data_IF_909583382671
#
_entry.id   IF_909583382671
#
_cell.length_a   1.000
_cell.length_b   1.000
_cell.length_c   1.000
_cell.angle_alpha   90.00
_cell.angle_beta   90.00
_cell.angle_gamma   90.00
#
_symmetry.space_group_name_H-M   'P 1'
#
loop_
_entity.id
_entity.type
_entity.pdbx_description
1 polymer ?
#
# COMPACT_ATOMS: atom_id res chain seq x y z
N UNK A 1 19.64 -18.90 24.23
CA UNK A 1 18.40 -18.23 23.50
C UNK A 1 18.32 -17.03 22.97
N UNK A 2 19.53 -16.24 22.72
CA UNK A 2 19.47 -15.19 22.11
C UNK A 2 19.43 -15.63 20.75
N UNK A 3 20.22 -17.03 20.04
CA UNK A 3 20.23 -17.02 18.57
C UNK A 3 18.46 -16.55 17.95
N UNK A 4 18.00 -17.42 18.83
CA UNK A 4 16.17 -17.33 18.46
C UNK A 4 15.68 -16.23 18.13
N UNK A 5 16.43 -15.14 18.81
CA UNK A 5 15.64 -13.95 18.86
C UNK A 5 15.96 -13.05 17.97
N UNK A 6 17.09 -13.57 17.30
CA UNK A 6 18.01 -12.85 16.22
C UNK A 6 17.27 -12.88 14.92
N UNK A 7 17.20 -14.27 14.63
CA UNK A 7 16.46 -14.87 13.43
C UNK A 7 14.94 -14.90 13.65
N UNK A 8 14.02 -13.99 14.30
CA UNK A 8 12.87 -13.67 14.56
C UNK A 8 12.70 -12.32 14.37
N UNK A 9 13.63 -11.14 15.09
CA UNK A 9 13.80 -10.23 14.42
C UNK A 9 14.39 -10.20 12.60
N UNK A 10 15.57 -10.70 12.23
CA UNK A 10 15.25 -10.45 10.80
C UNK A 10 14.44 -11.17 9.94
N UNK A 11 13.50 -11.91 10.69
CA UNK A 11 12.81 -12.37 9.77
C UNK A 11 11.10 -11.71 9.72
N UNK A 12 11.67 -10.32 11.17
CA UNK A 12 10.12 -9.59 10.59
C UNK A 12 11.24 -8.33 9.93
N UNK A 13 11.99 -7.71 10.46
CA UNK A 13 12.39 -7.49 9.29
C UNK A 13 12.26 -6.48 7.74
N UNK A 14 12.50 -8.11 7.16
CA UNK A 14 12.05 -8.72 6.08
C UNK A 14 10.99 -8.25 6.03
N UNK A 15 10.11 -8.70 6.85
CA UNK A 15 8.17 -8.72 6.71
C UNK A 15 7.93 -7.16 6.72
N UNK A 16 8.62 -6.46 7.51
CA UNK A 16 8.27 -4.91 7.00
C UNK A 16 8.97 -4.46 6.01
N UNK A 17 10.51 -4.75 5.24
CA UNK A 17 10.53 -4.23 4.73
C UNK A 17 10.31 -4.43 3.22
N UNK A 18 8.94 -5.94 3.43
CA UNK A 18 8.18 -6.58 2.15
C UNK A 18 6.83 -6.00 2.02
N UNK A 19 6.22 -5.40 3.36
CA UNK A 19 4.85 -4.47 3.53
C UNK A 19 5.36 -3.11 2.73
N UNK A 20 6.30 -2.27 2.83
CA UNK A 20 7.02 -1.39 2.41
C UNK A 20 6.94 -0.97 1.05
N UNK A 21 7.82 -1.90 0.35
CA UNK A 21 7.81 -2.17 -1.16
C UNK A 21 6.35 -2.30 -1.27
N UNK A 22 5.35 -3.45 -1.10
CA UNK A 22 3.90 -3.13 -1.55
C UNK A 22 3.54 -1.96 -1.32
N UNK A 23 3.67 -1.47 -0.34
CA UNK A 23 3.13 0.20 -0.48
C UNK A 23 3.52 1.45 -1.31
N UNK A 24 5.16 1.01 -1.72
CA UNK A 24 5.45 1.74 -2.74
C UNK A 24 4.69 1.43 -3.95
N UNK A 25 4.76 0.60 -4.33
CA UNK A 25 4.01 -0.44 -5.79
C UNK A 25 2.42 -0.05 -5.85
N UNK A 26 2.08 0.10 -4.71
CA UNK A 26 0.59 0.64 -4.69
C UNK A 26 0.79 1.80 -4.84
N UNK A 27 1.53 2.94 -4.21
CA UNK A 27 1.43 4.19 -4.44
C UNK A 27 1.95 4.86 -6.63
N UNK A 28 3.05 4.66 -6.22
CA UNK A 28 3.11 4.29 -7.92
C UNK A 28 1.81 4.41 -8.59
N UNK A 29 1.38 2.64 -8.58
CA UNK A 29 -0.15 2.48 -9.22
C UNK A 29 -0.91 3.45 -9.77
N UNK A 30 -1.28 3.72 -8.25
CA UNK A 30 -2.12 4.36 -7.84
C UNK A 30 -2.21 5.87 -8.71
N UNK A 31 -0.75 6.31 -8.25
CA UNK A 31 -0.94 8.09 -9.36
C UNK A 31 -0.54 7.88 -10.57
N UNK A 32 -0.35 6.38 -11.24
CA UNK A 32 -0.10 6.31 -12.65
C UNK A 32 -1.84 6.20 -13.49
N UNK A 33 -2.65 5.54 -12.27
CA UNK A 33 -4.01 5.77 -12.46
C UNK A 33 -4.81 6.77 -12.27
N UNK A 34 -4.29 7.73 -11.43
CA UNK A 34 -4.94 9.37 -11.63
C UNK A 34 -4.11 10.01 -12.82
N UNK A 35 -3.16 9.95 -13.35
CA UNK A 35 -2.61 10.52 -14.62
C UNK A 35 -3.40 10.20 -15.59
N UNK A 36 -3.82 8.59 -15.85
CA UNK A 36 -4.26 7.74 -16.94
C UNK A 36 -5.76 8.59 -16.85
N UNK A 37 -6.38 8.87 -15.62
CA UNK A 37 -7.68 9.51 -15.44
C UNK A 37 -7.66 10.74 -15.77
N UNK A 38 -7.02 11.88 -15.51
CA UNK A 38 -6.88 12.98 -16.18
C UNK A 38 -6.66 12.58 -18.13
N UNK A 39 -6.18 12.39 -17.96
CA UNK A 39 -5.59 12.13 -19.34
C UNK A 39 -6.68 11.76 -20.10
N UNK A 40 -7.38 10.67 -20.04
CA UNK A 40 -8.60 10.28 -20.56
C UNK A 40 -9.72 11.58 -20.29
N UNK A 41 -9.94 12.23 -19.30
CA UNK A 41 -10.81 13.33 -18.96
C UNK A 41 -10.78 14.09 -19.83
N UNK A 42 -9.25 14.76 -20.60
CA UNK A 42 -9.34 15.89 -21.06
C UNK A 42 -9.36 15.16 -22.36
N UNK A 43 -9.15 14.24 -23.06
CA UNK A 43 -9.92 13.79 -23.91
C UNK A 43 -11.25 13.29 -24.68
N UNK A 44 -11.68 13.61 -23.51
CA UNK A 44 -12.93 12.45 -23.67
C UNK A 44 -13.78 12.84 -22.62
N UNK A 45 -14.43 14.40 -22.38
CA UNK A 45 -15.17 15.07 -21.68
C UNK A 45 -16.29 14.96 -21.42
N UNK A 46 -17.19 14.16 -22.50
CA UNK A 46 -18.48 13.46 -22.36
C UNK A 46 -18.74 11.41 -21.38
N UNK A 47 -17.30 11.33 -21.47
CA UNK A 47 -17.66 10.50 -20.12
C UNK A 47 -16.61 10.90 -19.05
N UNK A 48 -17.23 11.69 -18.41
CA UNK A 48 -16.47 11.96 -16.99
C UNK A 48 -17.31 11.17 -16.23
N UNK A 49 -18.67 10.98 -16.01
CA UNK A 49 -19.06 10.63 -15.26
C UNK A 49 -18.73 8.67 -14.88
N UNK A 50 -18.83 8.19 -15.92
CA UNK A 50 -18.04 6.99 -15.84
C UNK A 50 -16.99 7.05 -15.61
N UNK A 51 -15.79 7.91 -15.82
CA UNK A 51 -14.70 7.37 -15.28
C UNK A 51 -14.49 7.78 -13.47
N UNK A 52 -15.25 9.03 -13.45
CA UNK A 52 -15.37 9.49 -12.22
C UNK A 52 -15.49 8.16 -10.81
N UNK A 53 -17.12 7.75 -11.57
CA UNK A 53 -17.11 6.04 -10.54
C UNK A 53 -15.80 5.03 -10.74
N UNK A 54 -15.49 4.70 -11.87
CA UNK A 54 -14.10 4.25 -11.75
C UNK A 54 -13.22 4.41 -11.06
N UNK A 55 -12.89 6.09 -10.92
CA UNK A 55 -11.93 6.70 -9.56
C UNK A 55 -12.33 6.00 -8.03
N UNK A 56 -13.22 6.47 -7.75
CA UNK A 56 -14.05 6.14 -6.50
C UNK A 56 -13.83 4.93 -6.23
N UNK A 57 -14.06 3.42 -7.54
CA UNK A 57 -13.93 2.42 -6.62
C UNK A 57 -12.15 2.16 -6.42
N UNK A 58 -11.71 2.71 -7.45
CA UNK A 58 -10.19 2.61 -7.51
C UNK A 58 -9.64 3.06 -6.28
N UNK A 59 -10.26 4.08 -6.11
CA UNK A 59 -9.46 4.90 -4.36
C UNK A 59 -9.95 4.23 -3.24
N UNK A 60 -11.04 3.73 -3.65
CA UNK A 60 -11.79 2.97 -2.01
C UNK A 60 -11.05 1.73 -1.87
N UNK A 61 -10.72 0.74 -3.21
CA UNK A 61 -9.56 -0.42 -3.10
C UNK A 61 -8.14 -0.12 -2.49
N UNK A 62 -8.11 1.27 -2.64
CA UNK A 62 -6.37 1.31 -2.68
C UNK A 62 -6.20 2.06 -1.09
N UNK A 63 -7.07 2.31 -0.59
CA UNK A 63 -7.99 2.86 0.85
C UNK A 63 -7.45 1.52 1.56
N UNK A 64 -8.50 0.67 1.26
CA UNK A 64 -8.55 -0.27 2.00
C UNK A 64 -7.39 -1.36 1.94
N UNK A 65 -6.73 -1.19 1.01
CA UNK A 65 -4.93 -2.01 0.72
C UNK A 65 -3.87 -1.19 1.49
N UNK A 66 -3.95 0.45 1.42
CA UNK A 66 -3.52 0.92 2.13
C UNK A 66 -3.40 0.60 3.57
N UNK A 67 -4.47 0.74 4.54
CA UNK A 67 -4.90 0.47 5.76
C UNK A 67 -4.69 -0.86 6.09
N UNK A 68 -4.85 -1.29 5.30
CA UNK A 68 -4.08 -3.19 6.01
C UNK A 68 -2.60 -3.29 6.06
N UNK A 69 -2.38 -2.88 5.00
CA UNK A 69 -0.34 -2.68 5.08
C UNK A 69 0.19 -1.95 6.08
N UNK A 70 -0.60 -0.38 6.77
CA UNK A 70 -0.35 0.02 7.71
C UNK A 70 -0.75 -0.82 8.94
N UNK A 71 -1.76 -1.23 9.04
CA UNK A 71 -1.38 -2.36 10.47
C UNK A 71 -1.00 -3.49 10.57
N UNK A 72 -0.46 -4.16 9.17
CA UNK A 72 0.77 -4.95 8.72
C UNK A 72 2.17 -4.43 9.92
N UNK A 73 2.59 -3.28 9.27
CA UNK A 73 3.51 -2.55 9.23
C UNK A 73 3.69 -1.96 11.26
N UNK A 74 2.34 -1.83 11.61
CA UNK A 74 2.24 -1.36 13.21
C UNK A 74 2.24 -2.94 14.20
N UNK A 75 1.64 -3.52 13.33
CA UNK A 75 1.91 -5.14 14.59
C UNK A 75 3.13 -5.62 14.08
N UNK A 76 4.25 -5.22 13.01
CA UNK A 76 5.34 -6.01 13.24
C UNK A 76 6.75 -4.91 13.65
N UNK A 77 5.95 -3.61 13.61
CA UNK A 77 7.20 -2.45 14.68
C UNK A 77 6.76 -3.41 16.04
N UNK A 78 5.54 -3.43 16.17
CA UNK A 78 4.88 -3.91 18.14
C UNK A 78 6.00 -5.16 18.36
N UNK A 79 5.83 -6.07 17.46
CA UNK A 79 6.62 -7.49 17.90
C UNK A 79 8.09 -7.17 17.85
N UNK A 80 8.96 -6.04 16.78
CA UNK A 80 9.90 -5.72 16.96
C UNK A 80 10.75 -5.44 18.01
N UNK A 81 9.91 -4.32 18.65
CA UNK A 81 10.15 -3.77 20.05
C UNK A 81 10.23 -4.55 20.87
N UNK A 82 9.07 -4.99 21.29
CA UNK A 82 8.52 -6.63 21.82
C UNK A 82 10.08 -7.69 22.24
N UNK A 83 10.72 -7.92 21.33
CA UNK A 83 11.76 -8.95 21.21
C UNK A 83 13.36 -7.98 21.56
N UNK A 84 13.61 -6.72 21.57
CA UNK A 84 14.25 -6.24 21.81
C UNK A 84 13.93 -5.70 23.28
#
# INVERSE_FOLDING_TARGET
MLKINEIEKNRLDLAYRRNLQLLNIFLISGLGAVFAYIGALILNLEKVLPYTIIMILVGTVTYIFYKRIDRNLKEISERIEKLV
#
